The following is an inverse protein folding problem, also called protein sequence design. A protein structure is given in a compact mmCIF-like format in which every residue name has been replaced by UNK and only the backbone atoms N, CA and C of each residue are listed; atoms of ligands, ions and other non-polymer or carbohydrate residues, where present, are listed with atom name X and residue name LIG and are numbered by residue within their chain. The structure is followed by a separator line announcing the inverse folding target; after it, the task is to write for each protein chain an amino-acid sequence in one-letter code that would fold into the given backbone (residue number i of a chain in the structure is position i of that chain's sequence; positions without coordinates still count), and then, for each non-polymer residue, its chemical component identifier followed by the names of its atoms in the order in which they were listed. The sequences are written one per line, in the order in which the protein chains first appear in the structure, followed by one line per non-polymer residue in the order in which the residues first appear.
data_IF_804244712362
#
_entry.id   IF_804244712362
#
_cell.length_a   1.000
_cell.length_b   1.000
_cell.length_c   1.000
_cell.angle_alpha   90.00
_cell.angle_beta   90.00
_cell.angle_gamma   90.00
#
_symmetry.space_group_name_H-M   'P 1'
#
loop_
_entity.id
_entity.type
_entity.pdbx_description
1 polymer ?
#
# COMPACT_ATOMS: atom_id res chain seq x y z
N UNK A 1 0.60 21.70 18.75
CA UNK A 1 -0.83 21.06 18.52
C UNK A 1 -0.13 19.39 17.63
N UNK A 2 -1.23 18.69 18.87
CA UNK A 2 -1.05 17.36 18.96
C UNK A 2 -1.88 17.30 18.26
N UNK A 3 -1.53 16.39 17.22
CA UNK A 3 -2.71 15.88 16.38
C UNK A 3 -2.98 14.94 17.06
N UNK A 4 -4.47 15.04 17.14
CA UNK A 4 -5.29 14.25 17.48
C UNK A 4 -5.63 12.64 16.69
N UNK A 5 -4.81 11.80 17.34
CA UNK A 5 -4.59 10.63 17.01
C UNK A 5 -5.62 9.57 16.50
N UNK A 6 -6.87 9.94 16.94
CA UNK A 6 -8.33 9.73 16.14
C UNK A 6 -8.97 10.30 15.25
N UNK A 7 -8.16 11.23 14.38
CA UNK A 7 -8.59 11.73 12.67
C UNK A 7 -7.68 11.25 12.08
N UNK A 8 -6.70 10.08 11.98
CA UNK A 8 -5.97 9.19 10.85
C UNK A 8 -6.27 7.87 10.25
N UNK A 9 -6.34 7.53 9.20
CA UNK A 9 -7.03 6.79 8.90
C UNK A 9 -5.96 5.47 9.02
N UNK A 10 -4.85 5.85 9.61
CA UNK A 10 -3.90 4.93 9.92
C UNK A 10 -3.33 4.77 11.21
N UNK A 11 -2.90 3.79 12.31
CA UNK A 11 -2.42 3.96 13.20
C UNK A 11 -0.66 4.99 12.82
N UNK A 12 -0.25 5.77 14.02
CA UNK A 12 0.65 6.38 14.17
C UNK A 12 1.62 6.20 15.54
N UNK A 13 1.37 5.36 16.13
CA UNK A 13 1.51 4.91 17.53
C UNK A 13 3.24 4.33 17.56
N UNK A 14 3.86 3.84 16.43
CA UNK A 14 4.76 3.18 16.42
C UNK A 14 5.88 4.54 15.51
N UNK A 15 5.09 5.11 14.55
CA UNK A 15 5.58 6.10 14.03
C UNK A 15 6.19 7.92 14.59
N UNK A 16 5.77 7.64 15.87
CA UNK A 16 5.52 8.70 17.14
C UNK A 16 7.67 8.49 18.19
N UNK A 17 7.50 7.06 17.55
CA UNK A 17 8.56 6.81 18.29
C UNK A 17 9.79 6.96 17.49
N UNK A 18 9.55 7.23 16.49
CA UNK A 18 11.20 6.93 15.36
C UNK A 18 11.91 8.35 15.40
N UNK A 19 12.75 8.09 15.08
CA UNK A 19 13.82 8.66 15.17
C UNK A 19 13.89 9.41 14.35
N UNK A 20 13.81 9.26 13.21
CA UNK A 20 13.63 9.98 11.65
C UNK A 20 12.09 10.83 11.91
N UNK A 21 11.16 10.35 12.80
CA UNK A 21 9.98 11.19 12.75
C UNK A 21 10.39 12.21 14.02
N UNK A 22 11.24 12.48 15.03
CA UNK A 22 11.50 13.27 15.74
C UNK A 22 12.72 14.50 15.12
N UNK A 23 12.93 13.86 14.32
CA UNK A 23 14.07 14.94 13.37
C UNK A 23 13.99 15.46 12.13
N UNK A 24 12.74 14.90 12.02
CA UNK A 24 11.74 15.87 10.71
C UNK A 24 11.32 17.21 11.14
N UNK A 25 11.17 18.40 10.18
CA UNK A 25 10.45 19.63 10.71
C UNK A 25 9.16 19.20 10.90
N UNK A 26 8.34 20.21 11.42
CA UNK A 26 6.93 20.46 10.70
C UNK A 26 6.22 20.44 9.63
N UNK A 27 6.55 21.15 8.99
CA UNK A 27 6.70 20.79 7.50
C UNK A 27 6.60 19.72 6.86
N UNK A 28 7.54 18.87 7.26
CA UNK A 28 7.69 17.10 6.43
C UNK A 28 7.06 16.61 7.64
N UNK A 29 6.52 16.47 8.26
CA UNK A 29 5.72 15.97 8.91
C UNK A 29 4.24 16.17 8.46
N UNK A 30 4.10 17.34 7.87
CA UNK A 30 2.89 17.44 7.74
C UNK A 30 2.35 17.11 6.31
N UNK A 31 3.66 16.88 5.54
CA UNK A 31 3.37 16.62 3.93
C UNK A 31 3.50 14.78 4.00
N UNK A 32 4.21 14.60 5.12
CA UNK A 32 4.10 12.72 5.11
C UNK A 32 2.99 12.31 5.67
N UNK A 33 1.68 12.99 6.60
CA UNK A 33 0.84 12.73 6.53
C UNK A 33 -0.20 12.60 5.54
N UNK A 34 0.14 14.26 5.01
CA UNK A 34 -1.06 14.31 3.81
C UNK A 34 -0.74 13.19 2.29
N UNK A 35 0.47 12.97 2.42
CA UNK A 35 0.40 11.94 1.36
C UNK A 35 -0.45 10.98 2.21
N UNK A 36 0.09 10.25 2.95
CA UNK A 36 -0.16 8.92 3.62
C UNK A 36 -1.79 8.75 3.66
N UNK A 37 -2.51 9.86 4.22
CA UNK A 37 -3.88 9.89 4.12
C UNK A 37 -4.44 10.07 2.32
N UNK A 38 -3.92 10.78 1.68
CA UNK A 38 -4.15 10.95 0.36
C UNK A 38 -3.57 9.45 -0.54
N UNK A 39 -2.77 8.55 -0.39
CA UNK A 39 -2.46 7.21 -0.84
C UNK A 39 -3.24 6.04 -0.37
N UNK A 40 -3.48 6.12 1.14
CA UNK A 40 -5.01 5.51 1.81
C UNK A 40 -6.35 5.54 1.32
N UNK A 41 -6.89 6.75 1.25
CA UNK A 41 -7.97 7.23 0.40
C UNK A 41 -8.11 6.17 -0.66
N UNK A 42 -6.95 7.04 -1.95
CA UNK A 42 -7.02 6.48 -3.43
C UNK A 42 -6.94 4.66 -3.43
N UNK A 43 -6.28 4.38 -2.48
CA UNK A 43 -6.00 2.79 -2.39
C UNK A 43 -7.29 2.10 -2.06
N UNK A 44 -7.84 3.17 -1.00
CA UNK A 44 -9.01 2.03 -0.52
C UNK A 44 -10.31 2.44 -1.44
N UNK A 45 -10.39 3.56 -2.07
CA UNK A 45 -11.46 3.57 -2.83
C UNK A 45 -10.72 2.36 -4.10
N UNK A 46 -9.70 1.99 -4.51
CA UNK A 46 -9.69 1.20 -5.96
C UNK A 46 -10.09 -0.42 -5.48
N UNK A 47 -9.77 -0.82 -4.39
CA UNK A 47 -9.46 -1.67 -3.64
C UNK A 47 -11.24 -2.56 -3.54
N UNK A 48 -11.75 -1.12 -2.86
CA UNK A 48 -13.43 -1.56 -2.56
C UNK A 48 -13.93 -1.56 -3.79
N UNK A 49 -13.50 -0.51 -4.67
CA UNK A 49 -14.87 -0.80 -6.01
C UNK A 49 -14.41 -1.83 -6.81
N UNK A 50 -12.95 -2.86 -6.86
CA UNK A 50 -12.93 -4.38 -7.44
C UNK A 50 -13.13 -5.06 -6.29
N UNK A 51 -13.43 -5.52 -5.50
CA UNK A 51 -13.69 -6.20 -4.29
C UNK A 51 -15.45 -6.17 -4.61
N UNK A 52 -16.12 -5.15 -5.14
CA UNK A 52 -17.55 -5.43 -4.91
C UNK A 52 -17.90 -5.80 -5.91
N UNK A 53 -16.99 -5.93 -7.08
CA UNK A 53 -17.35 -7.01 -7.97
C UNK A 53 -18.14 -8.01 -8.20
N UNK A 54 -17.75 -8.50 -7.16
CA UNK A 54 -18.05 -9.99 -6.40
C UNK A 54 -17.61 -11.10 -7.69
N UNK A 55 -16.63 -10.91 -8.04
CA UNK A 55 -15.67 -11.56 -9.28
C UNK A 55 -14.05 -12.10 -8.94
N UNK A 56 -13.58 -13.27 -9.68
CA UNK A 56 -12.35 -13.91 -9.27
C UNK A 56 -11.32 -12.43 -10.07
N UNK A 57 -11.26 -11.89 -10.75
CA UNK A 57 -10.79 -10.95 -11.04
C UNK A 57 -10.72 -9.83 -10.23
N UNK A 58 -11.93 -9.08 -9.65
CA UNK A 58 -12.19 -8.02 -8.96
C UNK A 58 -12.13 -8.09 -7.89
N UNK A 59 -11.96 -9.34 -7.08
CA UNK A 59 -11.09 -9.92 -5.51
C UNK A 59 -9.56 -10.03 -5.93
N UNK A 60 -9.16 -10.91 -7.17
CA UNK A 60 -7.72 -10.65 -7.46
C UNK A 60 -6.98 -9.41 -7.65
N UNK A 61 -7.79 -8.21 -7.81
CA UNK A 61 -7.21 -6.67 -8.21
C UNK A 61 -6.92 -6.43 -6.32
N UNK A 62 -8.09 -6.28 -5.56
CA UNK A 62 -8.34 -6.07 -4.50
C UNK A 62 -7.09 -6.22 -3.69
N UNK A 63 -7.27 -7.97 -3.37
CA UNK A 63 -6.19 -8.16 -2.73
C UNK A 63 -4.62 -7.53 -2.88
N UNK A 64 -4.38 -7.84 -4.26
CA UNK A 64 -3.06 -7.37 -4.51
C UNK A 64 -2.73 -5.93 -3.74
N UNK A 65 -3.95 -5.21 -4.14
CA UNK A 65 -3.77 -3.71 -3.86
C UNK A 65 -3.79 -3.53 -2.53
N UNK A 66 -4.52 -3.85 -1.29
CA UNK A 66 -4.39 -4.26 0.17
C UNK A 66 -2.36 -4.92 0.33
N UNK A 67 -2.20 -6.08 -0.71
CA UNK A 67 -0.63 -6.16 0.05
C UNK A 67 0.61 -5.30 -0.28
N UNK A 68 -0.02 -4.53 -2.05
CA UNK A 68 0.81 -3.15 -1.84
C UNK A 68 0.74 -2.58 -0.65
N UNK A 69 -0.28 -1.48 -0.07
CA UNK A 69 -0.06 -0.84 0.78
C UNK A 69 0.39 -1.36 1.87
N UNK A 70 -0.39 -2.83 2.09
CA UNK A 70 0.86 -2.89 3.70
C UNK A 70 2.07 -2.60 3.29
N UNK A 71 2.70 -3.14 2.31
CA UNK A 71 4.31 -3.36 2.17
C UNK A 71 5.10 -1.71 2.27
N UNK A 72 4.10 -0.90 0.76
CA UNK A 72 4.72 -0.02 0.90
C UNK A 72 4.63 1.69 1.82
N UNK A 73 3.27 0.85 2.89
CA UNK A 73 2.42 1.88 3.92
C UNK A 73 2.55 1.50 5.49
N UNK A 74 1.57 0.67 5.22
CA UNK A 74 1.49 0.07 7.09
C UNK A 74 2.27 -0.34 7.58
N UNK A 75 3.42 -1.46 6.58
CA UNK A 75 4.20 -2.14 7.41
C UNK A 75 5.25 -0.76 7.97
N UNK A 76 6.00 -0.32 6.93
CA UNK A 76 7.18 1.27 7.73
C UNK A 76 6.19 1.84 8.37
N UNK A 77 5.05 2.58 8.16
CA UNK A 77 4.77 3.32 9.44
C UNK A 77 4.04 2.46 10.63
N UNK A 78 3.38 1.59 10.81
CA UNK A 78 2.62 1.00 11.95
C UNK A 78 3.71 -0.01 12.49
N UNK A 79 4.73 -0.53 12.19
CA UNK A 79 5.84 -1.74 12.54
C UNK A 79 6.81 -1.37 13.08
N UNK A 80 6.76 -1.08 14.22
CA UNK A 80 7.89 -0.71 15.05
C UNK A 80 9.00 0.44 14.59
N UNK A 81 10.18 0.10 14.38
CA UNK A 81 11.52 0.48 13.75
C UNK A 81 11.36 0.56 12.38
N UNK A 82 10.33 -0.17 11.57
CA UNK A 82 10.49 -0.17 10.01
C UNK A 82 10.70 1.28 9.60
N UNK A 83 10.03 2.20 10.18
CA UNK A 83 10.17 3.31 9.35
C UNK A 83 11.51 4.17 8.99
N UNK A 84 12.11 3.81 10.73
CA UNK A 84 13.82 4.64 10.31
C UNK A 84 14.34 3.58 9.27
N UNK A 85 14.14 2.44 9.47
CA UNK A 85 14.97 1.38 8.08
C UNK A 85 14.17 2.10 6.97
N UNK A 86 13.15 1.94 6.75
CA UNK A 86 12.80 2.24 5.32
C UNK A 86 13.09 3.28 4.58
N UNK A 87 13.40 4.79 5.53
CA UNK A 87 14.14 5.95 5.44
C UNK A 87 15.66 5.63 5.33
N UNK A 88 16.39 5.04 5.91
CA UNK A 88 17.81 4.60 5.99
C UNK A 88 18.10 4.34 4.88
N UNK A 89 17.41 2.74 3.83
CA UNK A 89 17.41 1.87 3.03
C UNK A 89 17.12 2.36 2.04
N UNK A 90 16.17 2.67 2.04
CA UNK A 90 15.15 2.60 0.77
C UNK A 90 15.21 4.01 0.05
N UNK A 91 14.59 5.08 0.88
CA UNK A 91 14.81 6.62 0.64
C UNK A 91 15.90 7.34 1.68
N UNK A 92 17.41 6.91 1.25
CA UNK A 92 18.03 7.57 1.25
C UNK A 92 18.22 8.96 0.79
N UNK A 93 19.08 9.76 1.26
CA UNK A 93 19.37 11.02 0.99
C UNK A 93 19.63 11.19 -0.37
N UNK A 94 19.37 11.73 -1.46
CA UNK A 94 19.34 12.31 -2.80
C UNK A 94 19.50 13.77 -2.58
N UNK A 95 20.63 14.05 -3.49
CA UNK A 95 20.56 15.94 -4.32
C UNK A 95 19.74 16.87 -3.02
N UNK A 96 20.28 16.57 -1.54
CA UNK A 96 20.00 17.41 -0.14
C UNK A 96 18.32 16.78 0.27
N UNK A 97 17.90 16.04 -0.24
CA UNK A 97 16.07 15.90 -0.15
C UNK A 97 16.34 15.11 1.13
N UNK A 98 15.18 15.33 1.97
CA UNK A 98 15.23 14.38 3.49
C UNK A 98 14.55 13.24 2.75
N UNK A 99 14.94 12.13 3.68
CA UNK A 99 14.21 11.28 3.27
C UNK A 99 12.84 10.85 3.44
N UNK A 100 12.27 11.79 4.41
CA UNK A 100 10.81 11.66 4.88
C UNK A 100 10.07 12.84 3.15
N UNK A 101 10.96 13.35 2.81
CA UNK A 101 10.40 14.02 1.69
C UNK A 101 10.10 13.23 0.43
N UNK A 102 11.02 12.32 0.49
CA UNK A 102 11.39 11.45 -1.48
C UNK A 102 10.20 10.68 -0.70
N UNK A 103 9.90 9.59 0.48
CA UNK A 103 8.94 8.51 1.01
C UNK A 103 7.27 9.34 0.55
N UNK A 104 7.28 10.50 1.18
CA UNK A 104 5.93 11.44 0.79
C UNK A 104 6.00 11.41 -0.64
N UNK A 105 6.97 12.02 -1.65
CA UNK A 105 6.45 11.81 -2.87
C UNK A 105 6.77 11.04 -3.55
N UNK A 106 7.00 9.81 -3.12
CA UNK A 106 6.50 8.10 -3.58
C UNK A 106 4.90 7.97 -3.34
N UNK A 107 4.51 8.05 -2.28
CA UNK A 107 3.03 7.65 -1.66
C UNK A 107 2.42 9.18 -2.59
N UNK A 108 2.78 9.58 -2.92
CA UNK A 108 2.09 10.95 -3.75
C UNK A 108 1.92 10.23 -5.29
N UNK A 109 2.99 10.37 -6.00
CA UNK A 109 3.60 9.99 -6.78
C UNK A 109 1.96 8.61 -7.61
N UNK A 110 2.75 7.95 -6.05
CA UNK A 110 1.55 6.30 -6.26
C UNK A 110 -0.22 6.93 -6.05
N UNK A 111 -0.38 7.60 -5.95
CA UNK A 111 -1.66 8.21 -5.31
C UNK A 111 -2.54 8.63 -6.29
N UNK A 112 -1.43 10.13 -7.31
CA UNK A 112 -1.52 10.71 -8.37
C UNK A 112 -1.91 9.56 -9.49
N UNK A 113 -1.47 8.48 -9.75
CA UNK A 113 -1.39 7.40 -10.87
C UNK A 113 -1.84 6.04 -10.55
N UNK A 114 -3.01 6.15 -10.03
CA UNK A 114 -3.80 4.74 -9.45
C UNK A 114 -4.16 3.68 -10.80
N UNK A 115 -4.74 5.01 -12.20
CA UNK A 115 -4.58 3.91 -13.00
C UNK A 115 -3.61 2.98 -13.75
N UNK A 116 -2.54 3.16 -12.93
CA UNK A 116 -0.82 2.47 -13.59
C UNK A 116 -1.35 0.84 -13.04
N UNK A 117 -1.52 0.57 -11.32
CA UNK A 117 -1.62 -0.09 -10.93
C UNK A 117 -2.84 -1.19 -11.62
N UNK A 118 -3.86 -0.24 -11.82
CA UNK A 118 -5.10 -1.32 -12.56
C UNK A 118 -4.73 -2.09 -13.80
N UNK A 119 -4.30 -1.13 -14.86
CA UNK A 119 -3.79 -1.49 -16.52
C UNK A 119 -2.52 -2.58 -15.84
N UNK A 120 -1.78 -2.44 -14.91
CA UNK A 120 -0.39 -3.63 -14.69
C UNK A 120 -1.27 -4.87 -13.64
N UNK A 121 -2.01 -4.42 -12.93
CA UNK A 121 -3.05 -6.17 -12.78
C UNK A 121 -3.96 -6.65 -13.20
N UNK A 122 -4.66 -6.05 -14.37
CA UNK A 122 -5.38 -6.56 -15.52
C UNK A 122 -4.87 -6.81 -16.61
N UNK A 123 -3.38 -6.53 -16.52
CA UNK A 123 -2.32 -7.60 -17.68
C UNK A 123 -2.40 -8.85 -16.89
N UNK A 124 -1.80 -8.83 -15.31
CA UNK A 124 -1.21 -9.71 -15.05
C UNK A 124 -2.32 -11.10 -14.49
N UNK A 125 -4.00 -10.55 -14.44
CA UNK A 125 -4.97 -11.48 -14.38
C UNK A 125 -4.93 -12.09 -15.56
N UNK A 126 -4.58 -11.44 -16.82
CA UNK A 126 -5.14 -12.11 -17.72
C UNK A 126 -3.85 -13.12 -18.59
N UNK A 127 -2.77 -12.96 -17.79
CA UNK A 127 -1.45 -13.77 -18.59
C UNK A 127 -1.70 -14.95 -17.21
N UNK A 128 -2.15 -14.55 -16.36
CA UNK A 128 -2.19 -15.69 -15.56
C UNK A 128 -3.48 -16.40 -14.83
N UNK A 129 -4.40 -16.39 -15.47
CA UNK A 129 -5.98 -16.40 -15.07
C UNK A 129 -6.07 -18.15 -14.84
N UNK A 130 -5.57 -18.51 -15.73
CA UNK A 130 -5.74 -20.50 -15.11
C UNK A 130 -5.03 -20.09 -13.50
N UNK A 131 -4.09 -19.98 -13.28
CA UNK A 131 -3.81 -20.45 -12.09
C UNK A 131 -4.19 -19.43 -11.16
N UNK A 132 -4.58 -17.90 -10.80
CA UNK A 132 -5.56 -17.63 -10.36
C UNK A 132 -7.01 -18.09 -10.11
N UNK A 133 -7.60 -18.71 -11.38
CA UNK A 133 -9.06 -19.72 -11.25
C UNK A 133 -8.37 -20.79 -10.31
N UNK A 134 -7.50 -21.64 -10.52
CA UNK A 134 -7.01 -22.48 -9.34
C UNK A 134 -7.04 -22.33 -8.13
N UNK A 135 -6.44 -21.52 -7.81
CA UNK A 135 -6.47 -21.21 -6.74
C UNK A 135 -7.25 -20.78 -5.73
N UNK A 136 -8.28 -20.14 -6.51
CA UNK A 136 -9.80 -19.74 -6.02
C UNK A 136 -10.67 -20.67 -6.03
N UNK A 137 -10.41 -22.20 -6.56
CA UNK A 137 -11.19 -23.42 -6.06
C UNK A 137 -10.91 -24.52 -5.48
N UNK A 138 -12.17 -24.33 -4.93
CA UNK A 138 -11.96 -25.21 -3.56
C UNK A 138 -12.09 -26.52 -3.77
N UNK A 139 -12.01 -27.75 -2.89
CA UNK A 139 -11.93 -28.70 -2.76
C UNK A 139 -12.86 -29.66 -3.47
N UNK A 140 -14.51 -28.68 -3.50
CA UNK A 140 -15.32 -29.14 -3.91
C UNK A 140 -15.41 -28.84 -6.03
N UNK A 141 -14.76 -27.70 -6.27
CA UNK A 141 -14.52 -27.33 -7.58
C UNK A 141 -15.12 -25.82 -7.71
N UNK A 142 -15.75 -25.33 -6.17
CA UNK A 142 -16.48 -23.94 -6.37
C UNK A 142 -15.94 -23.06 -6.50
N UNK A 143 -16.15 -21.96 -6.72
CA UNK A 143 -15.07 -20.76 -6.65
C UNK A 143 -15.12 -20.25 -4.71
N UNK A 144 -14.01 -20.00 -4.55
CA UNK A 144 -14.01 -19.34 -3.20
C UNK A 144 -13.18 -17.90 -3.55
N UNK A 145 -13.63 -17.00 -3.01
CA UNK A 145 -12.85 -15.37 -3.08
C UNK A 145 -12.19 -15.74 -2.19
N UNK A 146 -12.39 -15.61 -0.90
CA UNK A 146 -11.38 -15.84 0.30
C UNK A 146 -9.78 -16.26 -0.13
N UNK A 147 -9.85 -17.46 -1.27
CA UNK A 147 -8.57 -18.23 -1.20
C UNK A 147 -7.73 -17.30 -2.35
N UNK A 148 -8.00 -16.10 -2.48
CA UNK A 148 -7.37 -15.43 -3.86
C UNK A 148 -6.23 -14.40 -3.05
N UNK A 149 -6.41 -14.60 -1.38
CA UNK A 149 -5.75 -13.65 -0.78
C UNK A 149 -4.50 -14.32 -0.47
N UNK A 150 -3.97 -15.62 -0.54
CA UNK A 150 -3.44 -16.48 -0.24
C UNK A 150 -1.64 -16.50 -1.83
N UNK A 151 -2.52 -16.16 -2.81
CA UNK A 151 -1.80 -16.21 -3.45
C UNK A 151 -1.00 -14.19 -4.41
N UNK A 152 -2.35 -13.69 -3.78
CA UNK A 152 -1.75 -12.27 -4.33
C UNK A 152 -0.47 -11.12 -3.91
N UNK A 153 0.06 -12.26 -2.82
CA UNK A 153 1.59 -11.71 -2.47
C UNK A 153 2.38 -11.74 -3.55
N UNK A 154 2.79 -12.88 -4.31
CA UNK A 154 3.33 -12.77 -5.48
C UNK A 154 3.55 -11.63 -6.53
N UNK A 155 2.22 -11.26 -6.86
CA UNK A 155 1.89 -10.43 -7.85
C UNK A 155 1.83 -8.85 -7.16
N UNK A 156 2.34 -8.63 -6.06
CA UNK A 156 2.24 -6.40 -5.61
C UNK A 156 3.44 -6.59 -6.33
N UNK A 157 4.58 -7.28 -6.29
CA UNK A 157 5.79 -6.92 -6.53
C UNK A 157 5.62 -6.05 -8.38
N UNK A 158 5.21 -6.43 -9.22
CA UNK A 158 3.96 -5.91 -10.28
C UNK A 158 4.10 -4.37 -10.06
N UNK A 159 3.89 -4.04 -9.12
CA UNK A 159 3.73 -2.49 -8.49
C UNK A 159 4.57 -1.68 -8.05
N UNK A 160 5.91 -2.07 -7.82
CA UNK A 160 6.89 -1.51 -7.93
C UNK A 160 7.83 -1.89 -9.22
#
# INVERSE_FOLDING_TARGET
MMIDTNLLPFSVNELVKSKAWHDATPEQRRKFISAGVTFDSVLTHYADKYREKKTVKGEFIACVLWDFYFDLFCNPVEQGNAFDYELDTVYQAVDEKAPIDQYSERLLDEALHPKRWIKVLKQAYRENKAKIIKSATDENGNIDLDLINDDSVEYRDYLY
#
